data_IF_946958613701
#
_entry.id   IF_946958613701
#
_cell.length_a   1.000
_cell.length_b   1.000
_cell.length_c   1.000
_cell.angle_alpha   90.00
_cell.angle_beta   90.00
_cell.angle_gamma   90.00
#
_symmetry.space_group_name_H-M   'P 1'
#
loop_
_entity.id
_entity.type
_entity.pdbx_description
1 polymer ?
#
# COMPACT_ATOMS: atom_id res chain seq x y z
N UNK A 1 9.58 10.58 -22.22
CA UNK A 1 8.85 10.28 -20.86
C UNK A 1 9.23 9.69 -19.67
N UNK A 2 8.48 10.42 -18.43
CA UNK A 2 9.21 10.31 -17.21
C UNK A 2 8.61 9.12 -16.99
N UNK A 3 9.97 8.44 -16.25
CA UNK A 3 9.85 6.95 -15.55
C UNK A 3 9.09 6.85 -14.19
N UNK A 4 7.98 6.28 -14.28
CA UNK A 4 7.06 5.95 -12.76
C UNK A 4 8.12 6.32 -11.82
N UNK A 5 7.83 6.47 -10.69
CA UNK A 5 8.49 6.13 -9.33
C UNK A 5 8.25 5.17 -8.73
N UNK A 6 9.50 4.07 -8.34
CA UNK A 6 9.14 2.60 -7.80
C UNK A 6 8.26 2.68 -6.75
N UNK A 7 7.86 3.49 -6.05
CA UNK A 7 6.90 3.89 -4.65
C UNK A 7 6.06 4.36 -4.83
N UNK A 8 5.48 4.49 -6.28
CA UNK A 8 4.20 5.14 -6.43
C UNK A 8 3.27 4.11 -6.26
N UNK A 9 2.08 4.72 -5.45
CA UNK A 9 1.25 4.49 -5.34
C UNK A 9 -0.36 4.41 -5.98
N UNK A 10 0.00 4.54 -6.80
CA UNK A 10 -1.40 4.54 -7.80
C UNK A 10 -1.33 3.31 -8.73
N UNK A 11 -2.36 2.44 -8.73
CA UNK A 11 -2.62 1.03 -9.52
C UNK A 11 -3.88 1.19 -10.55
N UNK A 12 -3.75 0.21 -10.68
CA UNK A 12 -5.26 -0.09 -11.64
C UNK A 12 -6.43 -0.92 -11.24
N UNK A 13 -7.27 -0.92 -11.39
CA UNK A 13 -8.84 -1.47 -11.05
C UNK A 13 -9.79 -1.58 -12.18
N UNK A 14 -10.76 -2.71 -11.98
CA UNK A 14 -12.04 -2.78 -12.58
C UNK A 14 -12.52 -1.22 -13.17
N UNK A 15 -12.68 -0.01 -12.68
CA UNK A 15 -13.27 0.81 -12.81
C UNK A 15 -12.26 2.05 -12.63
N UNK A 16 -11.03 1.88 -12.63
CA UNK A 16 -9.77 3.36 -12.75
C UNK A 16 -8.57 3.15 -12.14
N UNK A 17 -8.31 4.30 -12.17
CA UNK A 17 -7.27 4.19 -11.04
C UNK A 17 -7.39 4.16 -9.56
N UNK A 18 -6.65 3.20 -8.95
CA UNK A 18 -6.73 3.30 -7.46
C UNK A 18 -5.44 3.06 -6.32
N UNK A 19 -5.79 2.89 -5.05
CA UNK A 19 -4.45 2.63 -3.98
C UNK A 19 -4.81 1.71 -3.12
N UNK A 20 -3.99 0.66 -2.40
CA UNK A 20 -3.99 0.18 -1.59
C UNK A 20 -3.36 0.60 -0.31
N UNK A 21 -3.97 0.56 0.98
CA UNK A 21 -3.65 0.92 2.33
C UNK A 21 -3.13 -0.34 3.40
N UNK A 22 -1.84 -1.05 3.30
CA UNK A 22 -1.54 -2.03 4.28
C UNK A 22 -1.26 -1.29 5.57
N UNK A 23 -2.05 -1.74 7.12
CA UNK A 23 -1.86 -1.22 8.08
C UNK A 23 -1.59 -2.05 9.18
N UNK A 24 -0.72 -1.42 9.79
CA UNK A 24 0.33 -2.05 11.09
C UNK A 24 -1.30 -1.67 11.85
N UNK A 25 -1.85 -2.51 12.90
CA UNK A 25 -2.73 -1.57 14.01
C UNK A 25 -2.42 -2.39 15.20
N UNK A 26 -2.26 -2.07 16.51
CA UNK A 26 -2.18 -2.65 17.69
C UNK A 26 -3.93 -2.99 18.08
N UNK A 27 -3.70 -4.14 19.55
CA UNK A 27 -5.02 -4.34 20.15
C UNK A 27 -6.24 -3.67 20.30
N UNK A 28 -5.40 -2.12 20.65
CA UNK A 28 -6.51 -0.86 20.55
C UNK A 28 -7.10 -0.38 19.65
N UNK A 29 -6.72 -1.24 18.32
CA UNK A 29 -7.18 -0.40 17.26
C UNK A 29 -6.71 0.88 16.95
N UNK A 30 -5.70 1.60 17.39
CA UNK A 30 -4.87 2.59 17.17
C UNK A 30 -3.70 2.31 16.16
N UNK A 31 -3.84 2.94 14.84
CA UNK A 31 -2.92 2.47 13.53
C UNK A 31 -1.65 2.85 14.02
N UNK A 32 -0.49 2.05 13.73
CA UNK A 32 0.97 2.57 14.00
C UNK A 32 1.76 2.89 12.35
N UNK A 33 1.24 2.09 11.45
CA UNK A 33 2.16 2.71 10.40
C UNK A 33 0.94 2.10 9.55
N UNK A 34 1.76 2.90 8.18
CA UNK A 34 0.22 3.01 6.98
C UNK A 34 1.73 2.74 5.86
N UNK A 35 1.41 1.82 4.81
CA UNK A 35 2.23 1.47 3.93
C UNK A 35 1.41 1.74 2.57
N UNK A 36 1.26 2.64 1.82
CA UNK A 36 0.28 2.94 0.66
C UNK A 36 1.22 2.13 -0.77
N UNK A 37 0.38 1.47 -1.54
CA UNK A 37 0.81 0.70 -2.38
C UNK A 37 -0.20 0.95 -3.78
N UNK A 38 0.07 0.69 -5.18
CA UNK A 38 -0.58 0.73 -6.06
C UNK A 38 -1.56 -0.50 -5.71
N UNK A 39 -2.58 -0.90 -6.48
CA UNK A 39 -3.91 -1.71 -5.90
C UNK A 39 -3.68 -3.36 -6.12
N UNK A 40 -2.38 -3.11 -7.31
CA UNK A 40 -2.45 -4.70 -8.37
C UNK A 40 -0.88 -5.16 -7.23
N UNK A 41 -0.46 -4.32 -5.92
CA UNK A 41 0.59 -4.91 -5.24
C UNK A 41 -0.08 -5.99 -4.39
N UNK A 42 0.32 -7.38 -3.99
CA UNK A 42 -0.31 -8.10 -2.92
C UNK A 42 0.01 -7.45 -1.65
N UNK A 43 -0.39 -8.73 -0.54
CA UNK A 43 -0.88 -7.62 0.62
C UNK A 43 0.72 -8.52 1.35
N UNK A 44 0.98 -9.78 0.97
CA UNK A 44 1.65 -10.51 1.59
C UNK A 44 3.34 -9.69 1.58
N UNK A 45 3.94 -9.31 0.63
CA UNK A 45 4.97 -8.77 0.13
C UNK A 45 4.83 -7.15 1.39
N UNK A 46 3.76 -6.92 1.99
CA UNK A 46 3.74 -5.28 2.42
C UNK A 46 3.79 -5.58 3.94
N UNK A 47 3.71 -7.16 4.29
CA UNK A 47 3.63 -7.44 5.66
C UNK A 47 5.15 -6.34 6.60
N UNK A 48 6.31 -7.00 6.38
CA UNK A 48 7.64 -6.21 6.65
C UNK A 48 7.43 -4.96 6.77
N UNK A 49 7.42 -4.42 5.25
CA UNK A 49 7.23 -2.94 5.60
C UNK A 49 6.52 -2.08 6.72
N UNK A 50 5.49 -3.02 6.99
CA UNK A 50 4.32 -2.25 7.71
C UNK A 50 4.50 -2.10 9.13
N UNK A 51 5.83 -3.50 9.72
CA UNK A 51 6.52 -3.65 11.13
C UNK A 51 7.64 -2.83 11.34
N UNK A 52 8.40 -2.17 10.21
CA UNK A 52 9.29 -1.23 10.47
C UNK A 52 8.98 0.16 10.87
#
# INVERSE_FOLDING_TARGET
MFTEPGDHGLGRSRGGFTSKQHLAVEHGRKTMSIVVTAEQRGDWPQFEPVLE
#
